data_IF_650752780229
#
_entry.id   IF_650752780229
#
_cell.length_a   1.000
_cell.length_b   1.000
_cell.length_c   1.000
_cell.angle_alpha   90.00
_cell.angle_beta   90.00
_cell.angle_gamma   90.00
#
_symmetry.space_group_name_H-M   'P 1'
#
loop_
_entity.id
_entity.type
_entity.pdbx_description
1 polymer ?
#
# COMPACT_ATOMS: atom_id res chain seq x y z
N UNK A 1 -19.21 8.49 27.02
CA UNK A 1 -18.72 7.79 25.45
C UNK A 1 -18.01 9.24 24.83
N UNK A 2 -17.08 8.75 24.24
CA UNK A 2 -15.72 9.41 23.89
C UNK A 2 -15.43 9.47 22.67
N UNK A 3 -16.10 10.36 21.56
CA UNK A 3 -16.17 10.55 19.85
C UNK A 3 -14.55 10.73 19.73
N UNK A 4 -13.78 11.51 20.73
CA UNK A 4 -12.33 11.65 20.16
C UNK A 4 -11.61 11.01 19.92
N UNK A 5 -11.73 9.71 20.49
CA UNK A 5 -10.45 8.37 20.52
C UNK A 5 -10.48 7.98 18.94
N UNK A 6 -12.06 7.99 18.41
CA UNK A 6 -12.41 7.17 17.15
C UNK A 6 -11.95 7.52 16.15
N UNK A 7 -11.77 9.18 16.37
CA UNK A 7 -11.54 9.91 14.78
C UNK A 7 -9.59 9.85 14.85
N UNK A 8 -9.38 9.80 15.73
CA UNK A 8 -7.60 9.57 16.19
C UNK A 8 -7.16 8.39 15.65
N UNK A 9 -8.07 7.18 15.83
CA UNK A 9 -7.58 5.90 15.71
C UNK A 9 -7.56 5.88 14.43
N UNK A 10 -8.85 6.25 13.66
CA UNK A 10 -9.34 5.99 12.06
C UNK A 10 -8.04 6.68 11.27
N UNK A 11 -7.55 7.75 11.72
CA UNK A 11 -6.80 8.70 10.80
C UNK A 11 -5.26 8.16 11.34
N UNK A 12 -5.03 7.30 12.11
CA UNK A 12 -3.64 6.76 12.52
C UNK A 12 -3.86 5.29 11.91
N UNK A 13 -5.04 4.47 11.43
CA UNK A 13 -5.03 3.40 10.47
C UNK A 13 -5.30 3.71 9.15
N UNK A 14 -5.72 5.12 8.48
CA UNK A 14 -5.60 5.91 7.02
C UNK A 14 -3.75 6.14 7.06
N UNK A 15 -3.09 6.48 8.01
CA UNK A 15 -1.84 6.79 7.89
C UNK A 15 -0.80 5.51 8.20
N UNK A 16 -1.17 4.68 8.74
CA UNK A 16 -0.42 3.29 8.49
C UNK A 16 -0.82 3.00 7.25
N UNK A 17 -1.80 2.79 6.81
CA UNK A 17 -2.48 2.10 5.90
C UNK A 17 -1.63 2.59 4.05
N UNK A 18 -1.71 4.37 4.31
CA UNK A 18 -0.66 4.71 3.63
C UNK A 18 0.45 4.36 2.98
N UNK A 19 1.40 4.43 4.77
CA UNK A 19 2.60 4.06 5.23
C UNK A 19 3.17 2.59 4.30
N UNK A 20 2.24 2.00 4.53
CA UNK A 20 2.43 0.61 3.38
C UNK A 20 2.02 0.35 2.19
N UNK A 21 1.56 1.52 1.50
CA UNK A 21 1.50 1.97 0.61
C UNK A 21 2.96 2.59 0.26
N UNK A 22 4.11 2.29 0.47
CA UNK A 22 4.99 3.22 -0.34
C UNK A 22 5.85 2.43 -0.82
N UNK A 23 6.33 2.94 -2.03
CA UNK A 23 7.45 3.03 -2.91
C UNK A 23 8.63 1.98 -2.37
N UNK A 24 9.26 1.12 -2.56
CA UNK A 24 10.39 0.50 -1.50
C UNK A 24 11.79 1.66 -2.50
N UNK A 25 11.78 1.81 -3.38
CA UNK A 25 13.04 2.43 -4.22
C UNK A 25 12.68 4.09 -3.67
N UNK A 26 11.30 4.66 -3.83
CA UNK A 26 11.53 6.08 -4.01
C UNK A 26 10.67 6.65 -2.35
N UNK A 27 10.17 6.08 -1.70
CA UNK A 27 8.75 6.09 -0.87
C UNK A 27 8.27 7.05 -1.38
N UNK A 28 7.56 6.70 -3.09
CA UNK A 28 6.67 7.50 -3.29
C UNK A 28 5.28 6.53 -3.01
N UNK A 29 3.99 6.98 -3.37
CA UNK A 29 2.75 6.74 -3.28
C UNK A 29 2.81 5.38 -4.27
N UNK A 30 2.40 4.27 -3.89
CA UNK A 30 1.75 3.14 -4.67
C UNK A 30 0.48 2.88 -5.36
N UNK A 31 -0.54 2.71 -6.33
CA UNK A 31 -1.51 2.24 -6.80
C UNK A 31 -1.47 0.15 -6.80
N UNK A 32 -2.48 -0.20 -6.49
CA UNK A 32 -2.73 -1.40 -6.15
C UNK A 32 -3.95 -1.67 -6.55
N UNK A 33 -3.81 -2.13 -8.00
CA UNK A 33 -5.02 -2.74 -9.05
C UNK A 33 -5.02 -4.07 -9.42
N UNK A 34 -6.07 -4.40 -9.80
CA UNK A 34 -6.32 -5.95 -10.77
C UNK A 34 -5.74 -5.79 -11.67
N UNK A 35 -5.12 -6.93 -12.49
CA UNK A 35 -4.75 -6.61 -13.57
C UNK A 35 -4.75 -8.10 -14.12
N UNK A 36 -5.36 -9.00 -15.04
CA UNK A 36 -5.56 -10.28 -15.81
C UNK A 36 -5.59 -11.22 -14.67
N UNK A 37 -6.75 -11.07 -13.34
CA UNK A 37 -7.19 -12.26 -12.52
C UNK A 37 -5.81 -11.97 -11.37
N UNK A 38 -4.98 -11.36 -11.56
CA UNK A 38 -3.71 -11.19 -11.05
C UNK A 38 -3.44 -9.59 -10.30
N UNK A 39 -3.41 -9.15 -8.73
CA UNK A 39 -3.08 -7.95 -8.58
C UNK A 39 -1.63 -7.86 -8.91
N UNK A 40 -1.42 -6.22 -9.05
CA UNK A 40 0.10 -5.34 -9.32
C UNK A 40 -0.05 -4.31 -8.58
N UNK A 41 0.94 -3.80 -8.21
CA UNK A 41 1.24 -2.24 -7.49
C UNK A 41 2.27 -1.40 -8.73
N UNK A 42 1.65 -0.20 -8.50
CA UNK A 42 2.69 -0.14 -9.46
C UNK A 42 3.19 2.03 -8.74
N UNK A 43 4.57 2.74 -8.93
CA UNK A 43 4.62 3.55 -8.11
C UNK A 43 4.33 4.35 -8.80
N UNK A 44 3.23 5.56 -8.36
CA UNK A 44 3.16 7.18 -9.19
C UNK A 44 4.14 7.94 -9.48
N UNK A 45 5.54 7.93 -8.76
CA UNK A 45 6.46 8.65 -8.98
C UNK A 45 7.74 8.30 -9.82
N UNK A 46 8.17 6.57 -9.76
CA UNK A 46 9.24 6.37 -10.20
C UNK A 46 8.62 5.15 -11.20
N UNK A 47 7.57 4.81 -12.01
CA UNK A 47 7.10 3.66 -12.31
C UNK A 47 7.50 2.37 -12.04
N UNK A 48 8.00 2.56 -10.70
CA UNK A 48 8.26 1.13 -10.46
C UNK A 48 6.68 -0.18 -10.05
N UNK A 49 7.02 -1.48 -10.82
CA UNK A 49 6.11 -1.83 -10.41
C UNK A 49 6.35 -3.47 -9.96
N UNK A 50 5.45 -3.71 -9.89
CA UNK A 50 5.17 -5.34 -9.26
C UNK A 50 4.21 -6.30 -9.24
N UNK A 51 4.69 -7.62 -10.08
CA UNK A 51 2.89 -8.33 -10.53
C UNK A 51 3.67 -9.28 -10.15
N UNK A 52 2.45 -10.54 -10.34
CA UNK A 52 2.46 -12.03 -10.01
C UNK A 52 1.71 -11.86 -8.29
N UNK A 53 0.91 -10.98 -8.08
CA UNK A 53 0.27 -11.19 -6.75
C UNK A 53 -1.11 -11.89 -6.57
N UNK A 54 -1.44 -12.93 -5.89
CA UNK A 54 -2.63 -13.21 -6.06
C UNK A 54 -4.29 -12.56 -5.74
N UNK A 55 -3.43 -11.76 -4.07
CA UNK A 55 -4.62 -10.67 -4.05
C UNK A 55 -4.19 -9.23 -3.43
N UNK A 56 -4.89 -8.51 -3.28
CA UNK A 56 -4.62 -7.04 -3.14
C UNK A 56 -3.50 -6.64 -1.77
N UNK A 57 -4.48 -7.81 -0.67
CA UNK A 57 -2.87 -8.14 0.34
C UNK A 57 -1.20 -8.23 0.03
N UNK A 58 -1.38 -9.61 -0.88
CA UNK A 58 -0.21 -9.90 -1.08
C UNK A 58 0.58 -9.26 -1.61
N UNK A 59 0.05 -7.96 -2.59
CA UNK A 59 0.60 -6.87 -3.48
C UNK A 59 1.57 -5.64 -2.45
N UNK A 60 0.31 -5.34 -1.56
CA UNK A 60 0.58 -4.82 -0.11
C UNK A 60 2.11 -5.32 0.70
N UNK A 61 2.04 -6.72 0.59
CA UNK A 61 3.33 -7.18 1.30
C UNK A 61 4.35 -7.29 0.45
N UNK A 62 4.13 -7.72 -0.93
CA UNK A 62 5.43 -7.49 -2.05
C UNK A 62 6.30 -6.06 -1.83
N UNK A 63 5.63 -5.66 -1.79
CA UNK A 63 5.70 -3.58 -1.37
C UNK A 63 6.78 -3.60 -0.23
N UNK A 64 6.42 -4.04 0.53
CA UNK A 64 6.86 -4.06 2.08
C UNK A 64 8.23 -4.70 2.29
N UNK A 65 8.12 -6.10 1.83
CA UNK A 65 9.11 -6.82 1.80
C UNK A 65 10.38 -7.12 0.73
N UNK A 66 10.11 -5.60 -0.28
CA UNK A 66 11.11 -5.42 -0.80
C UNK A 66 12.15 -3.73 0.10
N UNK A 67 11.28 -3.44 0.89
CA UNK A 67 12.28 -2.58 1.56
C UNK A 67 12.59 -2.91 2.93
N UNK A 68 13.19 -3.65 2.82
CA UNK A 68 14.03 -5.19 4.22
C UNK A 68 15.21 -5.26 2.68
#
# INVERSE_FOLDING_TARGET
>A
MNENRTIADILERVRESRRRKRCPHCDGAVSIRGFRGEYRWECLNCDAIGIGFTSRSDALQGVQKQRR
#
